data_IF_980436813567
#
_entry.id   IF_980436813567
#
_cell.length_a   1.000
_cell.length_b   1.000
_cell.length_c   1.000
_cell.angle_alpha   90.00
_cell.angle_beta   90.00
_cell.angle_gamma   90.00
#
_symmetry.space_group_name_H-M   'P 1'
#
loop_
_entity.id
_entity.type
_entity.pdbx_description
1 polymer ?
#
# COMPACT_ATOMS: atom_id res chain seq x y z
N UNK A 1 -1.29 -0.43 12.02
CA UNK A 1 -1.34 0.80 11.00
C UNK A 1 -2.02 1.79 11.99
N UNK A 2 -1.88 2.84 11.30
CA UNK A 2 -2.82 4.04 12.11
C UNK A 2 -3.95 3.88 12.26
N UNK A 3 -4.65 4.74 13.86
CA UNK A 3 -5.72 4.13 14.62
C UNK A 3 -6.77 4.67 13.45
N UNK A 4 -6.42 5.47 12.84
CA UNK A 4 -7.81 6.36 11.75
C UNK A 4 -7.94 5.89 11.06
N UNK A 5 -7.03 4.68 10.46
CA UNK A 5 -7.52 3.57 9.01
C UNK A 5 -8.34 2.51 9.77
N UNK A 6 -8.67 2.41 10.66
CA UNK A 6 -10.04 1.54 10.88
C UNK A 6 -11.31 1.29 10.12
N UNK A 7 -11.52 -0.30 9.51
CA UNK A 7 -12.56 0.03 8.87
C UNK A 7 -12.37 0.96 7.10
N UNK A 8 -11.76 1.45 6.85
CA UNK A 8 -10.92 2.06 5.98
C UNK A 8 -10.41 1.39 4.64
N UNK A 9 -9.90 0.18 5.36
CA UNK A 9 -8.96 -0.23 4.44
C UNK A 9 -9.38 -1.62 3.96
N UNK A 10 -9.00 -2.06 2.51
CA UNK A 10 -9.45 -3.11 2.00
C UNK A 10 -8.01 -3.85 1.63
N UNK A 11 -7.50 -5.49 2.03
CA UNK A 11 -6.09 -5.66 2.10
C UNK A 11 -6.95 -7.02 0.61
N UNK A 12 -5.83 -7.15 -0.21
CA UNK A 12 -6.05 -8.06 -1.54
C UNK A 12 -4.87 -9.00 -1.53
N UNK A 13 -4.44 -10.08 -1.31
CA UNK A 13 -3.65 -10.90 -1.78
C UNK A 13 -3.73 -11.03 -3.45
N UNK A 14 -2.45 -10.70 -3.92
CA UNK A 14 -2.16 -10.64 -5.78
C UNK A 14 -0.45 -11.38 -5.62
N UNK A 15 -0.07 -12.22 -6.47
CA UNK A 15 1.07 -12.23 -7.06
C UNK A 15 2.57 -12.23 -5.96
N UNK A 16 2.29 -12.64 -4.90
CA UNK A 16 3.43 -12.46 -3.89
C UNK A 16 3.22 -11.56 -3.27
N UNK A 17 2.16 -10.22 -3.01
CA UNK A 17 2.21 -9.58 -2.38
C UNK A 17 0.72 -9.15 -1.81
N UNK A 18 0.45 -8.43 -0.28
CA UNK A 18 -0.76 -7.73 -0.13
C UNK A 18 -0.70 -6.27 -0.33
N UNK A 19 -1.87 -6.51 -1.39
CA UNK A 19 -2.11 -4.88 -1.45
C UNK A 19 -3.12 -4.20 -0.82
N UNK A 20 -2.60 -2.91 -0.21
CA UNK A 20 -3.60 -2.35 0.86
C UNK A 20 -4.06 -1.36 -0.27
N UNK A 21 -5.54 -1.01 0.05
CA UNK A 21 -6.25 0.00 -0.96
C UNK A 21 -6.93 0.45 0.24
N UNK A 22 -7.36 1.75 0.08
CA UNK A 22 -7.84 2.82 0.47
C UNK A 22 -9.52 2.44 -0.01
N UNK A 23 -10.48 2.13 0.83
CA UNK A 23 -11.71 1.28 0.45
C UNK A 23 -12.66 2.31 -0.24
N UNK A 24 -13.09 2.69 -0.18
CA UNK A 24 -13.88 3.71 -0.60
C UNK A 24 -13.37 4.83 -1.91
N UNK A 25 -11.67 4.95 -2.46
CA UNK A 25 -10.81 4.91 -3.40
C UNK A 25 -11.28 4.20 -4.22
N UNK A 26 -10.58 2.86 -3.98
CA UNK A 26 -11.18 2.05 -4.97
C UNK A 26 -12.60 1.41 -5.30
N UNK A 27 -13.08 1.61 -4.43
CA UNK A 27 -14.95 1.02 -5.15
C UNK A 27 -15.08 2.01 -5.95
N UNK A 28 -14.89 3.37 -5.88
CA UNK A 28 -15.27 4.30 -6.43
C UNK A 28 -14.59 4.51 -7.73
N UNK A 29 -13.28 3.88 -7.99
CA UNK A 29 -12.50 3.67 -9.17
C UNK A 29 -13.11 2.68 -9.95
N UNK A 30 -13.77 1.60 -8.98
CA UNK A 30 -14.25 0.16 -9.76
C UNK A 30 -15.08 0.37 -10.53
N UNK A 31 -16.26 1.10 -9.89
CA UNK A 31 -17.58 1.56 -10.13
C UNK A 31 -17.60 2.17 -11.80
N UNK A 32 -16.22 2.85 -11.94
CA UNK A 32 -15.44 3.54 -13.26
C UNK A 32 -14.65 2.79 -14.38
N UNK A 33 -14.51 1.86 -13.72
CA UNK A 33 -13.86 0.55 -14.87
C UNK A 33 -12.68 0.29 -14.67
N UNK A 34 -11.85 0.66 -13.62
CA UNK A 34 -10.56 1.17 -13.23
C UNK A 34 -10.73 0.14 -11.82
N UNK A 35 -9.76 -1.07 -12.09
CA UNK A 35 -9.52 -2.61 -11.36
C UNK A 35 -7.83 -2.06 -10.19
N UNK A 36 -7.22 -1.21 -10.34
CA UNK A 36 -6.22 -1.20 -9.97
C UNK A 36 -5.66 0.05 -9.49
N UNK A 37 -6.83 0.72 -9.18
CA UNK A 37 -6.84 2.18 -8.18
C UNK A 37 -7.59 2.15 -7.01
N UNK A 38 -6.95 3.64 -6.18
CA UNK A 38 -7.03 3.36 -4.46
C UNK A 38 -5.97 2.30 -3.83
N UNK A 39 -5.38 2.87 -4.50
CA UNK A 39 -3.49 1.78 -3.59
C UNK A 39 -3.36 2.86 -2.85
N UNK A 40 -2.65 2.24 -1.30
CA UNK A 40 -2.08 2.87 -0.48
C UNK A 40 -0.45 2.54 -0.53
N UNK A 41 -0.74 1.10 -0.10
CA UNK A 41 1.15 0.56 -0.24
C UNK A 41 0.86 -1.02 -0.49
N UNK A 42 1.63 -1.88 -1.40
CA UNK A 42 1.64 -3.16 -0.93
C UNK A 42 3.01 -3.53 -0.24
N UNK A 43 2.78 -4.65 0.97
CA UNK A 43 3.20 -5.45 1.13
C UNK A 43 4.28 -6.57 0.28
N UNK A 44 5.33 -6.36 0.01
CA UNK A 44 5.69 -7.43 -0.91
C UNK A 44 6.78 -8.51 -0.51
N UNK A 45 7.33 -9.78 -0.63
CA UNK A 45 8.26 -10.57 -0.29
C UNK A 45 8.76 -11.33 -1.91
N UNK A 46 10.20 -11.09 -1.66
CA UNK A 46 11.05 -11.73 -2.90
C UNK A 46 12.20 -12.80 -2.42
N UNK A 47 12.49 -13.74 -3.29
CA UNK A 47 13.62 -14.35 -3.25
C UNK A 47 15.19 -13.29 -3.70
N UNK A 48 14.61 -12.42 -4.22
CA UNK A 48 15.80 -11.79 -4.97
C UNK A 48 15.60 -9.95 -4.87
N UNK A 49 16.76 -9.50 -5.22
CA UNK A 49 16.57 -7.94 -4.30
C UNK A 49 16.51 -7.43 -5.69
N UNK A 50 15.54 -7.97 -6.46
CA UNK A 50 15.66 -7.19 -7.88
C UNK A 50 14.61 -5.92 -7.98
N UNK A 51 13.62 -5.85 -6.28
CA UNK A 51 12.56 -4.73 -5.73
C UNK A 51 13.71 -3.58 -6.10
N UNK A 52 15.14 -3.32 -5.48
CA UNK A 52 15.62 -2.13 -5.81
C UNK A 52 15.97 -1.52 -6.47
N UNK A 53 15.42 -2.13 -7.52
CA UNK A 53 15.22 -1.14 -9.32
C UNK A 53 13.98 -0.41 -9.36
N UNK A 54 12.94 -0.49 -8.14
CA UNK A 54 11.80 -0.21 -8.42
C UNK A 54 11.74 1.47 -7.68
N UNK A 55 11.17 2.53 -8.74
CA UNK A 55 11.08 3.76 -7.98
C UNK A 55 10.70 4.13 -6.76
N UNK A 56 9.76 3.41 -5.83
CA UNK A 56 9.17 3.66 -4.69
C UNK A 56 8.95 2.21 -3.98
N UNK A 57 10.17 2.05 -2.54
CA UNK A 57 10.20 1.26 -1.72
C UNK A 57 10.86 1.12 -0.49
N UNK A 58 10.50 0.67 0.55
CA UNK A 58 10.71 0.48 1.62
C UNK A 58 11.54 -0.40 2.32
N UNK A 59 12.86 -0.76 2.80
CA UNK A 59 12.59 -2.62 3.19
C UNK A 59 12.47 -2.52 4.44
N UNK A 60 11.97 -3.01 5.02
CA UNK A 60 11.33 -4.49 5.91
C UNK A 60 12.61 -5.25 6.85
N UNK A 61 13.44 -6.10 6.05
CA UNK A 61 14.04 -6.97 6.52
C UNK A 61 13.80 -7.93 5.86
N UNK A 62 14.86 -9.30 5.86
CA UNK A 62 14.44 -10.47 5.62
C UNK A 62 14.52 -11.95 6.17
N UNK A 63 14.19 -12.68 5.67
CA UNK A 63 14.30 -14.41 5.92
C UNK A 63 15.34 -14.80 5.59
N UNK A 64 15.90 -16.15 6.15
CA UNK A 64 16.98 -17.36 4.90
C UNK A 64 16.74 -17.49 3.86
N UNK A 65 14.98 -16.64 3.35
CA UNK A 65 14.46 -17.19 2.59
C UNK A 65 14.18 -16.60 1.58
N UNK A 66 13.67 -15.12 1.69
CA UNK A 66 13.38 -14.29 1.77
C UNK A 66 13.48 -12.76 1.85
N UNK A 67 13.55 -11.67 1.26
CA UNK A 67 13.29 -10.83 1.21
C UNK A 67 12.06 -9.59 1.66
N UNK A 68 11.56 -9.09 2.54
CA UNK A 68 10.42 -7.90 2.82
C UNK A 68 10.67 -6.78 2.41
N UNK A 69 9.62 -5.83 1.74
CA UNK A 69 10.07 -4.87 1.73
C UNK A 69 8.01 -4.71 1.54
N UNK A 70 8.29 -2.64 1.64
CA UNK A 70 6.80 -1.73 0.95
C UNK A 70 7.01 -1.46 -0.35
N UNK A 71 5.98 -1.46 -1.11
CA UNK A 71 6.00 -0.51 -2.61
C UNK A 71 5.11 0.23 -2.29
N UNK A 72 5.28 1.47 -3.12
CA UNK A 72 4.60 2.51 -2.83
C UNK A 72 4.27 2.88 -4.54
N UNK A 73 2.32 3.22 -4.30
CA UNK A 73 2.14 3.60 -6.01
C UNK A 73 3.23 5.62 -6.40
N UNK A 74 3.56 5.20 -7.71
CA UNK A 74 4.15 6.60 -8.33
C UNK A 74 2.67 7.50 -8.74
N UNK A 75 2.06 6.97 -9.02
CA UNK A 75 0.66 7.59 -9.64
C UNK A 75 -0.41 8.02 -8.92
N UNK A 76 -1.23 9.07 -8.30
CA UNK A 76 -2.21 9.56 -7.85
C UNK A 76 -3.08 8.03 -7.70
N UNK A 77 -3.75 7.77 -6.68
CA UNK A 77 -4.51 6.68 -6.85
C UNK A 77 -6.02 6.82 -5.95
N UNK A 78 -6.27 8.52 -5.52
CA UNK A 78 -7.16 8.51 -4.54
C UNK A 78 -8.12 8.81 -5.68
N UNK A 79 -9.35 8.41 -5.43
CA UNK A 79 -10.89 8.78 -6.44
C UNK A 79 -11.05 10.30 -6.04
N UNK A 80 -10.42 11.30 -7.46
CA UNK A 80 -10.29 12.43 -7.69
C UNK A 80 -11.74 13.12 -7.97
N UNK A 81 -12.37 12.47 -8.33
CA UNK A 81 -14.53 12.94 -8.81
C UNK A 81 -14.86 13.04 -7.23
N UNK A 82 -14.38 12.90 -6.01
CA UNK A 82 -15.67 13.27 -5.10
C UNK A 82 -14.52 13.23 -3.69
N UNK A 83 -14.30 14.98 -3.53
CA UNK A 83 -13.56 15.24 -3.03
C UNK A 83 -13.31 15.36 -1.16
N UNK A 84 -14.09 14.38 -0.69
CA UNK A 84 -14.38 13.58 0.99
C UNK A 84 -13.66 12.61 0.47
N UNK A 85 -13.35 11.78 -0.39
CA UNK A 85 -13.20 10.54 -0.75
C UNK A 85 -11.44 10.76 -1.28
N UNK A 86 -10.83 11.92 -1.86
CA UNK A 86 -9.60 12.17 -2.23
C UNK A 86 -9.13 12.72 -0.95
N UNK A 87 -9.71 13.57 0.48
CA UNK A 87 -9.50 14.39 1.17
C UNK A 87 -8.41 13.22 2.22
N UNK A 88 -9.69 11.82 2.19
CA UNK A 88 -9.31 11.07 3.20
C UNK A 88 -8.22 9.99 2.79
N UNK A 89 -8.26 10.19 1.37
CA UNK A 89 -6.85 9.11 0.57
C UNK A 89 -5.66 10.15 1.12
N UNK A 90 -5.82 11.47 1.08
CA UNK A 90 -5.06 12.49 1.34
C UNK A 90 -4.34 12.12 2.53
N UNK A 91 -4.84 12.14 3.26
CA UNK A 91 -4.36 12.41 4.82
C UNK A 91 -3.84 10.92 5.19
N UNK A 92 -4.66 9.67 4.26
CA UNK A 92 -4.17 8.38 4.72
C UNK A 92 -2.39 8.07 4.12
N UNK A 93 -2.45 8.88 3.07
CA UNK A 93 -0.88 9.06 2.30
C UNK A 93 -0.14 9.47 3.36
N UNK A 94 -0.65 10.75 3.53
CA UNK A 94 0.19 11.41 4.38
C UNK A 94 0.94 10.27 6.06
N UNK A 95 -0.10 9.66 6.30
CA UNK A 95 0.25 9.05 7.40
C UNK A 95 0.74 7.92 6.69
N UNK A 96 1.19 7.28 5.31
CA UNK A 96 2.37 6.13 5.35
C UNK A 96 3.74 6.46 5.90
N UNK A 97 3.86 7.53 6.84
CA UNK A 97 5.56 7.30 6.69
C UNK A 97 5.52 6.72 8.40
N UNK A 98 4.18 7.03 9.07
CA UNK A 98 3.79 5.87 10.20
C UNK A 98 3.55 4.75 10.39
N UNK A 99 3.42 4.15 8.86
CA UNK A 99 3.26 2.81 8.32
C UNK A 99 4.94 2.13 8.51
N UNK A 100 5.37 2.89 7.62
CA UNK A 100 7.20 2.74 7.67
C UNK A 100 7.49 2.60 8.79
N UNK A 101 7.22 3.40 9.86
CA UNK A 101 8.14 3.72 10.78
C UNK A 101 7.96 2.17 11.97
N UNK A 102 6.77 1.83 11.79
CA UNK A 102 6.73 0.79 12.75
C UNK A 102 5.99 -0.51 11.95
N UNK A 103 6.46 -0.51 11.08
CA UNK A 103 6.67 -2.06 9.72
C UNK A 103 7.76 -2.33 10.13
N UNK A 104 7.69 -3.64 10.57
CA UNK A 104 9.21 -4.03 10.48
C UNK A 104 8.75 -6.15 10.52
N UNK A 105 10.37 -6.32 9.81
CA UNK A 105 10.32 -7.95 10.04
C UNK A 105 11.70 -8.50 10.60
N UNK A 106 11.39 -8.89 11.88
CA UNK A 106 12.13 -9.42 12.80
C UNK A 106 12.15 -11.03 12.78
N UNK A 107 13.56 -12.02 12.67
CA UNK A 107 13.70 -13.21 12.76
C UNK A 107 12.87 -13.16 14.48
N UNK A 108 12.19 -13.69 14.66
CA UNK A 108 12.72 -14.22 16.36
C UNK A 108 13.50 -15.63 16.64
#
# INVERSE_FOLDING_TARGET
MPISWNNKIKVMEENNRFVFYHEASQSSWQNEGYEHSGVLFSLCYSKTQDYKNLPSYSELGRTAEEYYYLMYPTDVQGYLNNELIYKEYDQMWQEIDYVKRHSSFSLN
#
